data_IF_968258549405
#
_entry.id   IF_968258549405
#
_cell.length_a   1.000
_cell.length_b   1.000
_cell.length_c   1.000
_cell.angle_alpha   90.00
_cell.angle_beta   90.00
_cell.angle_gamma   90.00
#
_symmetry.space_group_name_H-M   'P 1'
#
loop_
_entity.id
_entity.type
_entity.pdbx_description
1 polymer ?
#
# COMPACT_ATOMS: atom_id res chain seq x y z
N UNK A 1 13.89 24.25 9.69
CA UNK A 1 13.22 23.01 9.12
C UNK A 1 12.19 22.94 8.00
N UNK A 2 11.96 23.12 7.09
CA UNK A 2 10.43 22.59 6.29
C UNK A 2 9.52 21.45 7.00
N UNK A 3 8.10 22.02 7.39
CA UNK A 3 7.67 21.42 8.05
C UNK A 3 6.95 20.40 6.67
N UNK A 4 6.51 18.51 6.96
CA UNK A 4 6.24 17.62 6.32
C UNK A 4 4.72 18.04 5.98
N UNK A 5 4.05 17.96 4.86
CA UNK A 5 2.94 17.78 5.03
C UNK A 5 1.66 16.61 5.08
N UNK A 6 1.90 16.30 6.26
CA UNK A 6 1.09 14.82 7.17
C UNK A 6 -0.10 14.24 5.62
N UNK A 7 -0.87 14.75 4.97
CA UNK A 7 -1.46 14.24 4.14
C UNK A 7 -1.54 14.05 3.32
N UNK A 8 -0.40 15.15 2.76
CA UNK A 8 -0.05 15.09 1.31
C UNK A 8 1.06 13.69 0.93
N UNK A 9 1.70 13.91 2.19
CA UNK A 9 2.70 12.40 2.16
C UNK A 9 1.82 11.34 2.64
N UNK A 10 1.20 11.14 3.32
CA UNK A 10 0.02 9.57 3.82
C UNK A 10 -0.53 9.65 2.04
N UNK A 11 -1.05 10.81 1.60
CA UNK A 11 -2.03 10.29 0.37
C UNK A 11 -0.88 9.67 -0.61
N UNK A 12 0.16 10.49 -0.87
CA UNK A 12 1.28 10.04 -1.66
C UNK A 12 1.78 8.47 -1.78
N UNK A 13 2.12 8.31 -0.11
CA UNK A 13 2.57 7.03 -0.16
C UNK A 13 1.41 5.80 0.03
N UNK A 14 0.39 6.08 0.47
CA UNK A 14 -0.89 5.03 0.14
C UNK A 14 -1.58 5.08 -1.37
N UNK A 15 -1.60 6.38 -2.37
CA UNK A 15 -1.69 6.28 -3.90
C UNK A 15 -0.59 4.98 -3.91
N UNK A 16 0.73 5.47 -3.78
CA UNK A 16 2.23 4.14 -4.43
C UNK A 16 1.89 2.98 -3.81
N UNK A 17 1.65 2.68 -2.75
CA UNK A 17 1.18 1.16 -2.03
C UNK A 17 0.08 0.67 -2.81
N UNK A 18 -1.10 1.31 -2.97
CA UNK A 18 -2.15 0.95 -3.42
C UNK A 18 -1.82 0.31 -5.01
N UNK A 19 -1.62 1.20 -5.87
CA UNK A 19 -1.11 1.10 -7.17
C UNK A 19 0.45 -0.38 -7.00
N UNK A 20 0.93 -0.25 -6.58
CA UNK A 20 1.49 -1.40 -6.25
C UNK A 20 0.98 -2.63 -6.21
N UNK A 21 0.28 -2.85 -5.03
CA UNK A 21 -0.65 -4.08 -5.15
C UNK A 21 -1.27 -4.89 -6.17
N UNK A 22 -2.26 -3.45 -7.19
CA UNK A 22 -3.22 -3.49 -7.85
C UNK A 22 -2.02 -4.36 -8.89
N UNK A 23 -0.97 -3.57 -9.64
CA UNK A 23 -0.04 -4.17 -10.53
C UNK A 23 0.25 -5.39 -9.93
N UNK A 24 1.03 -5.91 -8.68
CA UNK A 24 1.27 -7.33 -8.76
C UNK A 24 0.44 -8.15 -8.74
N UNK A 25 -0.51 -7.81 -7.95
CA UNK A 25 -2.15 -8.80 -8.68
C UNK A 25 -2.18 -9.24 -10.11
N UNK A 26 -2.67 -8.19 -10.64
CA UNK A 26 -2.93 -7.90 -12.09
C UNK A 26 -1.69 -8.87 -13.08
N UNK A 27 -0.39 -8.40 -12.53
CA UNK A 27 0.40 -9.43 -13.15
C UNK A 27 0.45 -10.53 -13.27
N UNK A 28 0.38 -11.08 -11.57
CA UNK A 28 0.13 -12.61 -11.62
C UNK A 28 -0.97 -12.99 -12.06
N UNK A 29 -1.95 -12.54 -12.19
CA UNK A 29 -3.07 -12.68 -13.25
C UNK A 29 -2.62 -13.77 -14.70
N UNK A 30 -1.65 -12.43 -15.01
CA UNK A 30 -1.71 -12.40 -16.43
C UNK A 30 -0.38 -13.96 -16.53
N UNK A 31 0.32 -13.50 -15.39
CA UNK A 31 1.29 -14.59 -15.82
C UNK A 31 1.02 -16.31 -14.93
N UNK A 32 0.19 -16.61 -15.18
CA UNK A 32 -0.87 -17.75 -14.21
C UNK A 32 -0.37 -18.05 -13.15
N UNK A 33 -0.29 -17.00 -12.22
CA UNK A 33 0.22 -17.30 -10.68
C UNK A 33 1.83 -17.11 -10.08
N UNK A 34 2.60 -16.92 -11.43
CA UNK A 34 3.91 -17.01 -11.33
C UNK A 34 4.44 -16.33 -10.22
N UNK A 35 4.56 -15.05 -11.49
CA UNK A 35 4.97 -13.14 -10.89
C UNK A 35 4.42 -13.01 -9.32
N UNK A 36 4.91 -12.87 -7.98
CA UNK A 36 4.45 -12.09 -7.18
C UNK A 36 4.10 -12.98 -6.03
N UNK A 37 4.08 -14.70 -6.67
CA UNK A 37 3.09 -15.58 -6.30
C UNK A 37 3.48 -15.76 -4.62
N UNK A 38 4.43 -15.63 -3.53
CA UNK A 38 4.94 -15.98 -2.06
C UNK A 38 4.24 -14.64 -1.38
N UNK A 39 4.73 -13.74 -2.52
CA UNK A 39 3.75 -12.07 -1.72
C UNK A 39 2.64 -12.00 -1.60
N UNK A 40 1.67 -12.05 -2.82
CA UNK A 40 0.39 -11.98 -2.63
C UNK A 40 -0.25 -13.10 -1.60
N UNK A 41 0.20 -14.20 -2.19
CA UNK A 41 -0.15 -15.41 -0.58
C UNK A 41 -0.22 -14.80 0.65
N UNK A 42 0.72 -14.25 0.88
CA UNK A 42 1.08 -13.70 2.46
C UNK A 42 0.34 -12.71 2.80
N UNK A 43 0.10 -11.94 1.65
CA UNK A 43 -0.87 -10.58 1.47
C UNK A 43 -2.52 -11.52 1.97
N UNK A 44 -2.55 -12.20 1.46
CA UNK A 44 -4.14 -12.57 1.34
C UNK A 44 -4.52 -13.82 2.95
N UNK A 45 -2.95 -14.38 3.65
CA UNK A 45 -3.57 -14.50 4.80
C UNK A 45 -3.71 -13.70 5.86
N UNK A 46 -3.25 -12.25 5.57
CA UNK A 46 -3.49 -11.16 6.12
C UNK A 46 -4.48 -10.34 5.87
N UNK A 47 -4.99 -9.85 4.85
CA UNK A 47 -5.72 -8.99 3.97
C UNK A 47 -7.52 -10.00 4.08
N UNK A 48 -8.32 -9.48 4.81
CA UNK A 48 -9.32 -10.48 4.90
C UNK A 48 -10.39 -10.03 3.69
N UNK A 49 -10.75 -11.18 2.95
CA UNK A 49 -11.70 -10.93 2.08
C UNK A 49 -11.01 -10.40 0.87
N UNK A 50 -9.50 -10.73 0.76
CA UNK A 50 -8.04 -10.01 -0.38
C UNK A 50 -8.15 -11.71 -0.92
N UNK A 51 -7.98 -12.19 -1.80
CA UNK A 51 -7.67 -13.02 -2.78
C UNK A 51 -6.84 -12.95 -4.44
N UNK A 52 -6.49 -13.45 -4.72
CA UNK A 52 -5.91 -13.03 -5.96
C UNK A 52 -6.81 -13.26 -7.16
N UNK A 53 -7.42 -12.34 -7.40
CA UNK A 53 -8.34 -12.24 -8.63
C UNK A 53 -8.46 -10.58 -9.05
N UNK A 54 -9.27 -10.43 -9.96
CA UNK A 54 -9.61 -8.90 -10.32
C UNK A 54 -10.09 -7.49 -9.02
N UNK A 55 -11.23 -8.81 -8.59
CA UNK A 55 -11.91 -8.07 -7.73
C UNK A 55 -10.94 -8.12 -6.34
N UNK A 56 -9.95 -8.78 -6.45
CA UNK A 56 -9.15 -8.45 -5.04
C UNK A 56 -7.84 -7.50 -5.31
N UNK A 57 -7.91 -7.55 -6.32
CA UNK A 57 -7.02 -6.20 -6.70
C UNK A 57 -7.24 -4.90 -6.61
N UNK A 58 -8.53 -4.85 -6.70
CA UNK A 58 -9.84 -3.42 -6.15
C UNK A 58 -9.39 -3.54 -4.76
N UNK A 59 -9.53 -4.54 -4.04
CA UNK A 59 -9.68 -4.26 -2.59
C UNK A 59 -8.04 -4.35 -1.94
N UNK A 60 -7.09 -4.71 -2.59
CA UNK A 60 -5.67 -4.59 -2.37
C UNK A 60 -5.41 -3.42 -2.83
N UNK A 61 -5.80 -2.46 -3.65
CA UNK A 61 -5.53 -1.70 -3.78
C UNK A 61 -5.80 -0.37 -2.70
N UNK A 62 -7.13 -0.97 -1.80
CA UNK A 62 -7.46 0.07 -0.67
C UNK A 62 -7.16 -0.69 0.27
N UNK A 63 -6.66 -1.62 0.63
CA UNK A 63 -5.67 -2.38 1.55
C UNK A 63 -4.54 -1.63 1.88
N UNK A 64 -3.55 -0.98 0.51
CA UNK A 64 -2.35 -0.98 0.44
C UNK A 64 -2.72 0.76 0.31
N UNK A 65 -3.83 1.13 -0.43
CA UNK A 65 -3.87 2.75 -0.09
C UNK A 65 -3.63 3.21 1.54
N UNK A 66 -5.11 2.33 2.23
CA UNK A 66 -4.89 2.58 3.53
C UNK A 66 -3.49 2.54 4.49
N UNK A 67 -2.88 1.43 4.40
CA UNK A 67 -1.89 1.20 5.18
C UNK A 67 -0.80 2.27 4.93
N UNK A 68 -0.47 2.21 3.25
CA UNK A 68 0.37 3.48 2.61
C UNK A 68 0.27 4.97 3.47
N UNK A 69 -1.39 5.31 3.65
CA UNK A 69 -1.74 5.82 4.02
C UNK A 69 -1.68 6.46 5.10
N UNK A 70 -1.91 5.80 6.33
CA UNK A 70 -1.70 5.60 7.69
C UNK A 70 0.43 5.78 7.67
N UNK A 71 0.83 4.78 6.80
CA UNK A 71 2.31 5.07 7.48
C UNK A 71 2.92 6.09 6.45
N UNK A 72 2.90 6.53 5.44
CA UNK A 72 2.97 7.82 5.40
C UNK A 72 2.75 8.99 6.26
N UNK A 73 1.51 9.18 7.11
CA UNK A 73 0.52 9.95 7.51
C UNK A 73 1.62 10.42 9.44
N UNK A 74 1.77 9.08 9.50
CA UNK A 74 2.87 9.13 10.89
C UNK A 74 4.11 9.09 10.44
N UNK A 75 4.74 8.61 9.78
CA UNK A 75 6.13 9.55 9.44
C UNK A 75 6.12 10.71 8.90
N UNK A 76 4.88 11.80 8.75
CA UNK A 76 5.23 13.20 8.23
C UNK A 76 4.91 13.45 9.94
N UNK A 77 4.16 12.97 10.72
CA UNK A 77 3.95 13.20 12.40
C UNK A 77 5.41 13.45 13.12
N UNK A 78 5.35 12.29 12.90
CA UNK A 78 7.13 11.88 13.56
C UNK A 78 8.15 12.62 13.24
N UNK A 79 8.92 12.69 11.79
CA UNK A 79 9.17 13.53 11.49
C UNK A 79 9.30 15.09 12.14
N UNK A 80 8.10 15.76 11.59
CA UNK A 80 7.84 16.88 12.61
C UNK A 80 7.90 17.47 13.83
N UNK A 81 7.51 15.87 15.11
CA UNK A 81 7.82 16.24 16.39
C UNK A 81 9.42 16.33 16.54
N UNK A 82 10.38 15.45 15.70
CA UNK A 82 11.44 15.40 15.54
C UNK A 82 12.55 16.43 15.17
N UNK A 83 11.88 17.33 14.03
CA UNK A 83 12.78 18.07 13.37
C UNK A 83 12.24 19.41 13.77
N UNK A 84 11.55 19.89 15.31
CA UNK A 84 11.18 20.95 15.78
C UNK A 84 12.04 21.78 16.89
N UNK A 85 13.81 20.95 16.58
CA UNK A 85 14.90 21.88 17.34
C UNK A 85 14.92 23.02 16.28
#
# INVERSE_FOLDING_TARGET
>A
MMKLNARALGFSVGLIGGIIILLLTLGSLWTARVYGKYCLYSLASVLPGYDISTNGALLGLCYGFAGGFGAGWLVAKLYNFFAKE
#
